data_IF_539327281067
#
_entry.id   IF_539327281067
#
_cell.length_a   1.000
_cell.length_b   1.000
_cell.length_c   1.000
_cell.angle_alpha   90.00
_cell.angle_beta   90.00
_cell.angle_gamma   90.00
#
_symmetry.space_group_name_H-M   'P 1'
#
loop_
_entity.id
_entity.type
_entity.pdbx_description
1 polymer ?
#
# COMPACT_ATOMS: atom_id res chain seq x y z
N UNK A 1 -1.56 86.19 -18.77
CA UNK A 1 -1.56 85.92 -19.87
C UNK A 1 -1.44 84.28 -20.37
N UNK A 2 -2.54 83.53 -20.69
CA UNK A 2 -2.66 83.12 -22.35
C UNK A 2 -1.78 82.70 -22.77
N UNK A 3 -1.78 81.33 -23.18
CA UNK A 3 -3.01 80.67 -24.04
C UNK A 3 -2.32 78.81 -24.21
N UNK A 4 -2.87 78.12 -25.20
CA UNK A 4 -4.36 77.57 -24.90
C UNK A 4 -4.32 75.94 -25.47
N UNK A 5 -4.71 75.17 -25.28
CA UNK A 5 -4.95 74.27 -25.79
C UNK A 5 -4.81 73.62 -27.15
N UNK A 6 -4.29 72.24 -26.89
CA UNK A 6 -5.09 71.55 -28.29
C UNK A 6 -5.68 69.83 -27.91
N UNK A 7 -6.80 70.25 -28.25
CA UNK A 7 -7.04 68.55 -28.50
C UNK A 7 -6.80 67.81 -29.18
N UNK A 8 -6.50 66.75 -28.92
CA UNK A 8 -6.61 65.23 -29.93
C UNK A 8 -6.98 64.17 -29.16
N UNK A 9 -8.03 64.10 -30.42
CA UNK A 9 -8.81 63.02 -30.74
C UNK A 9 -8.07 61.57 -31.06
N UNK A 10 -8.33 60.71 -29.73
CA UNK A 10 -7.46 59.53 -29.69
C UNK A 10 -9.23 58.47 -29.87
N UNK A 11 -8.70 57.89 -31.34
CA UNK A 11 -9.88 56.82 -31.82
C UNK A 11 -9.57 55.45 -30.77
N UNK A 12 -10.82 55.24 -30.33
CA UNK A 12 -10.87 54.37 -30.00
C UNK A 12 -10.92 53.01 -30.55
N UNK A 13 -9.78 52.05 -31.17
CA UNK A 13 -9.91 50.59 -31.53
C UNK A 13 -10.93 49.91 -30.49
N UNK A 14 -11.61 49.19 -30.57
CA UNK A 14 -11.91 48.20 -30.27
C UNK A 14 -10.89 46.78 -30.56
N UNK A 15 -10.33 46.44 -30.56
CA UNK A 15 -9.76 45.14 -30.86
C UNK A 15 -10.59 44.03 -30.13
N UNK A 16 -11.52 43.43 -30.95
CA UNK A 16 -12.47 41.82 -30.46
C UNK A 16 -10.95 41.11 -30.24
N UNK A 17 -10.36 41.01 -28.95
CA UNK A 17 -9.24 39.47 -28.63
C UNK A 17 -10.12 38.24 -28.67
N UNK A 18 -10.26 37.91 -29.43
CA UNK A 18 -10.92 35.96 -29.00
C UNK A 18 -9.91 35.80 -28.09
N UNK A 19 -10.82 35.06 -27.21
CA UNK A 19 -10.18 34.21 -26.17
C UNK A 19 -9.30 32.46 -26.78
N UNK A 20 -8.33 33.10 -27.12
CA UNK A 20 -7.56 31.36 -27.86
C UNK A 20 -7.71 30.40 -26.77
N UNK A 21 -8.52 29.43 -26.67
CA UNK A 21 -8.92 28.15 -25.71
C UNK A 21 -7.17 27.99 -25.63
N UNK A 22 -7.19 28.05 -24.37
CA UNK A 22 -6.07 27.15 -23.09
C UNK A 22 -6.20 25.44 -24.07
N UNK A 23 -5.74 25.37 -25.10
CA UNK A 23 -5.27 23.61 -25.00
C UNK A 23 -4.29 23.30 -23.66
N UNK A 24 -5.41 22.55 -22.78
CA UNK A 24 -4.99 22.11 -21.63
C UNK A 24 -3.65 21.13 -22.11
N UNK A 25 -2.48 21.24 -22.43
CA UNK A 25 -1.58 19.87 -22.78
C UNK A 25 -2.07 18.50 -21.80
N UNK A 26 -2.31 17.90 -22.43
CA UNK A 26 -2.82 16.61 -22.08
C UNK A 26 -1.43 16.34 -20.99
N UNK A 27 -1.53 15.82 -19.94
CA UNK A 27 -0.23 15.34 -19.13
C UNK A 27 0.43 13.72 -20.06
N UNK A 28 1.12 14.45 -20.84
CA UNK A 28 1.81 13.02 -21.65
C UNK A 28 2.47 12.06 -20.36
N UNK A 29 2.02 10.79 -20.33
CA UNK A 29 3.13 10.31 -19.58
C UNK A 29 4.41 9.81 -19.36
N UNK A 30 4.79 10.49 -18.46
CA UNK A 30 6.36 10.85 -17.75
C UNK A 30 6.84 9.14 -18.50
N UNK A 31 7.80 9.03 -18.82
CA UNK A 31 8.41 7.51 -19.38
C UNK A 31 9.02 6.85 -17.92
N UNK A 32 8.48 5.67 -18.38
CA UNK A 32 9.23 4.97 -16.51
C UNK A 32 10.21 4.85 -16.73
N UNK A 33 10.90 4.56 -15.38
CA UNK A 33 12.02 4.61 -15.29
C UNK A 33 12.97 3.48 -15.41
N UNK A 34 14.05 3.08 -16.37
CA UNK A 34 14.79 2.14 -16.40
C UNK A 34 14.51 0.80 -15.60
N UNK A 35 14.52 1.13 -14.77
CA UNK A 35 14.05 -0.20 -13.88
C UNK A 35 13.13 -0.55 -12.84
N UNK A 36 12.16 -0.06 -13.31
CA UNK A 36 10.86 -0.12 -13.16
C UNK A 36 10.61 -1.67 -12.44
N UNK A 37 10.65 -2.15 -11.58
CA UNK A 37 9.69 -3.64 -11.15
C UNK A 37 8.66 -3.27 -10.49
N UNK A 38 7.51 -4.25 -10.69
CA UNK A 38 6.13 -4.64 -10.32
C UNK A 38 6.54 -6.21 -9.70
N UNK A 39 5.37 -5.93 -8.05
CA UNK A 39 5.84 -6.20 -7.26
C UNK A 39 4.39 -7.05 -6.55
N UNK A 40 4.33 -8.77 -6.79
CA UNK A 40 3.00 -8.45 -6.22
C UNK A 40 3.26 -10.52 -5.77
N UNK A 41 2.94 -10.49 -5.03
CA UNK A 41 2.30 -12.44 -4.67
C UNK A 41 1.64 -12.91 -5.66
N UNK A 42 2.54 -13.89 -6.19
CA UNK A 42 2.00 -14.69 -7.45
C UNK A 42 0.72 -15.63 -6.89
N UNK A 43 1.38 -16.05 -5.79
CA UNK A 43 -0.01 -17.19 -4.89
C UNK A 43 -0.75 -16.24 -3.41
N UNK A 44 -1.95 -16.02 -3.39
CA UNK A 44 -2.27 -16.12 -1.97
C UNK A 44 -2.01 -16.70 -0.72
N UNK A 45 -1.32 -15.99 0.66
CA UNK A 45 -0.55 -16.44 1.53
C UNK A 45 -1.87 -17.04 2.33
N UNK A 46 -1.62 -18.79 2.61
CA UNK A 46 -2.34 -18.87 3.29
C UNK A 46 -2.79 -18.68 4.93
N UNK A 47 -3.62 -18.34 5.16
CA UNK A 47 -3.84 -17.89 7.11
C UNK A 47 -4.51 -19.40 7.91
N UNK A 48 -3.79 -18.96 9.02
CA UNK A 48 -4.37 -19.95 10.31
C UNK A 48 -5.39 -20.15 10.64
N UNK A 49 -5.87 -21.00 11.05
CA UNK A 49 -7.42 -21.62 11.32
C UNK A 49 -7.81 -20.94 12.59
N UNK A 50 -8.47 -19.92 12.20
CA UNK A 50 -9.26 -19.65 13.91
C UNK A 50 -10.80 -20.61 13.91
N UNK A 51 -10.99 -20.76 15.20
CA UNK A 51 -12.12 -21.52 16.04
C UNK A 51 -13.40 -20.93 15.51
N UNK A 52 -13.51 -19.65 15.08
CA UNK A 52 -14.68 -18.86 14.47
C UNK A 52 -13.88 -18.18 13.33
N UNK A 53 -14.75 -18.06 12.46
CA UNK A 53 -14.51 -17.42 10.97
C UNK A 53 -14.62 -15.82 11.00
N UNK A 54 -13.49 -14.76 11.52
CA UNK A 54 -13.93 -13.75 11.53
C UNK A 54 -14.02 -13.10 10.61
N UNK A 55 -14.69 -11.84 9.97
CA UNK A 55 -14.45 -11.34 8.70
C UNK A 55 -13.59 -10.22 9.19
N UNK A 56 -12.47 -9.78 8.33
CA UNK A 56 -11.89 -8.32 8.44
C UNK A 56 -12.18 -7.18 7.27
N UNK A 57 -12.04 -6.32 7.75
CA UNK A 57 -11.84 -5.01 6.41
C UNK A 57 -10.86 -4.35 6.93
N UNK A 58 -9.87 -4.26 5.62
CA UNK A 58 -8.50 -3.42 6.00
C UNK A 58 -9.47 -1.72 5.44
N UNK A 59 -9.28 -0.77 6.37
CA UNK A 59 -9.76 0.35 6.42
C UNK A 59 -9.02 1.36 5.56
N UNK A 60 -7.79 1.45 6.26
CA UNK A 60 -6.97 2.38 5.84
C UNK A 60 -5.42 1.87 5.83
N UNK A 61 -4.51 2.46 4.89
CA UNK A 61 -3.12 2.09 4.89
C UNK A 61 -2.01 3.60 5.02
N UNK A 62 -1.44 3.69 6.50
CA UNK A 62 -0.21 4.61 6.58
C UNK A 62 0.97 4.60 5.95
N UNK A 63 1.66 5.16 5.11
CA UNK A 63 3.09 5.18 5.45
C UNK A 63 3.29 5.85 5.74
N UNK A 64 4.50 4.99 6.92
CA UNK A 64 5.81 5.80 7.93
C UNK A 64 6.88 5.44 7.53
N UNK A 65 7.27 4.76 6.52
CA UNK A 65 8.42 4.05 5.85
C UNK A 65 9.60 5.08 5.64
N UNK A 66 9.11 6.65 5.13
CA UNK A 66 9.70 7.41 4.35
C UNK A 66 10.97 6.78 3.41
N UNK A 67 9.94 5.85 2.45
CA UNK A 67 10.78 4.65 1.69
C UNK A 67 10.69 6.41 0.73
N UNK A 68 12.41 6.83 -0.05
CA UNK A 68 12.41 7.48 -0.85
C UNK A 68 12.09 6.47 -2.16
N UNK A 69 11.98 7.11 -3.09
CA UNK A 69 12.37 6.36 -4.89
C UNK A 69 13.32 6.81 -5.44
N UNK A 70 14.23 6.61 -6.07
CA UNK A 70 14.06 4.84 -5.94
C UNK A 70 14.83 4.32 -4.77
N UNK A 71 13.73 3.03 -4.92
CA UNK A 71 14.07 2.39 -3.32
C UNK A 71 15.42 1.52 -3.30
N UNK A 72 16.29 1.72 -4.37
CA UNK A 72 17.69 1.19 -3.85
C UNK A 72 18.53 2.25 -5.43
N UNK A 73 19.59 2.56 -5.39
CA UNK A 73 20.32 3.47 -6.11
C UNK A 73 22.03 2.15 -6.08
N UNK A 74 21.68 1.64 -7.77
CA UNK A 74 23.38 1.09 -7.77
C UNK A 74 24.35 1.87 -8.68
N UNK A 75 25.49 2.15 -7.86
CA UNK A 75 26.46 2.66 -8.29
C UNK A 75 26.31 2.77 -10.01
N UNK A 76 26.37 1.58 -10.47
CA UNK A 76 26.82 1.68 -12.32
C UNK A 76 25.51 1.19 -12.92
N UNK A 77 24.04 1.26 -12.22
CA UNK A 77 23.26 0.88 -13.46
C UNK A 77 21.58 1.46 -12.68
N UNK A 78 22.25 2.39 -11.79
CA UNK A 78 20.59 3.86 -12.11
C UNK A 78 19.86 3.23 -10.19
N UNK A 79 18.77 3.72 -10.44
CA UNK A 79 18.10 3.75 -9.32
C UNK A 79 16.55 2.60 -9.38
N UNK A 80 16.22 1.80 -8.69
CA UNK A 80 15.39 0.96 -8.79
C UNK A 80 14.16 1.54 -8.01
N UNK A 81 12.92 1.05 -9.17
CA UNK A 81 12.17 2.17 -8.63
C UNK A 81 10.36 1.16 -8.61
N UNK A 82 9.52 1.35 -7.82
CA UNK A 82 8.30 0.52 -7.74
C UNK A 82 7.38 1.13 -9.23
N UNK A 83 6.58 0.19 -9.56
CA UNK A 83 5.49 0.37 -10.88
C UNK A 83 4.35 1.43 -9.69
N UNK A 84 4.50 0.70 -8.58
CA UNK A 84 3.05 1.38 -8.16
C UNK A 84 3.79 1.62 -6.06
N UNK A 85 2.86 2.28 -5.68
CA UNK A 85 3.12 2.54 -4.11
C UNK A 85 3.30 1.32 -3.21
N UNK A 86 4.06 1.60 -2.74
CA UNK A 86 4.36 0.34 -1.34
C UNK A 86 2.66 0.06 -0.73
N UNK A 87 2.43 1.20 -0.59
CA UNK A 87 0.93 0.63 0.17
C UNK A 87 -0.14 -0.06 -0.43
N UNK A 88 -0.42 0.17 -1.89
CA UNK A 88 -1.08 -0.42 -2.97
C UNK A 88 -0.55 -2.05 -2.96
N UNK A 89 0.44 -2.30 -3.21
CA UNK A 89 1.03 -3.68 -2.95
C UNK A 89 0.85 -4.36 -1.64
N UNK A 90 1.04 -3.67 -0.60
CA UNK A 90 0.73 -4.52 0.67
C UNK A 90 -0.97 -4.58 0.59
N UNK A 91 -1.62 -3.57 0.27
CA UNK A 91 -2.74 -3.95 0.26
C UNK A 91 -3.37 -5.11 -0.77
N UNK A 92 -2.75 -5.05 -1.59
CA UNK A 92 -3.88 -5.87 -2.79
C UNK A 92 -3.14 -7.41 -2.25
N UNK A 93 -1.93 -7.78 -1.65
CA UNK A 93 -1.22 -8.88 -0.65
C UNK A 93 -1.71 -9.59 0.36
N UNK A 94 -2.66 -8.83 1.22
CA UNK A 94 -3.12 -8.59 2.53
C UNK A 94 -4.46 -9.19 2.27
N UNK A 95 -5.22 -8.13 1.28
CA UNK A 95 -6.96 -8.58 0.60
C UNK A 95 -7.15 -9.72 -0.13
N UNK A 96 -5.69 -10.39 -0.88
CA UNK A 96 -6.05 -11.38 -2.02
C UNK A 96 -5.74 -12.77 -0.64
N UNK A 97 -5.06 -13.04 -0.18
CA UNK A 97 -4.74 -13.83 0.88
C UNK A 97 -5.86 -13.56 2.18
N UNK A 98 -6.51 -12.65 2.77
CA UNK A 98 -7.47 -12.96 3.36
C UNK A 98 -9.00 -13.43 2.47
N UNK A 99 -8.84 -12.91 1.25
CA UNK A 99 -10.17 -13.23 0.30
C UNK A 99 -9.71 -14.76 0.07
N UNK A 100 -8.75 -15.59 -0.22
CA UNK A 100 -8.43 -16.65 -0.18
C UNK A 100 -9.16 -17.65 1.22
N UNK A 101 -8.41 -17.22 1.64
CA UNK A 101 -8.82 -17.63 3.48
C UNK A 101 -10.24 -17.90 3.72
N UNK A 102 -11.31 -16.74 3.19
CA UNK A 102 -12.52 -16.43 2.91
C UNK A 102 -12.86 -15.95 4.40
N UNK A 103 -11.41 -14.65 4.43
CA UNK A 103 -11.86 -14.09 5.54
C UNK A 103 -11.82 -12.57 5.89
N UNK A 104 -12.22 -12.14 4.21
CA UNK A 104 -12.42 -10.67 4.04
C UNK A 104 -13.88 -10.62 3.98
N UNK A 105 -14.00 -9.29 4.18
CA UNK A 105 -15.34 -8.86 4.61
C UNK A 105 -15.86 -7.89 2.93
N UNK A 106 -16.83 -8.15 2.70
CA UNK A 106 -17.37 -7.43 1.46
C UNK A 106 -17.30 -5.94 1.44
N UNK A 107 -17.87 -5.72 2.54
CA UNK A 107 -17.92 -3.87 3.02
C UNK A 107 -17.40 -3.63 4.57
N UNK A 108 -17.63 -2.33 4.69
CA UNK A 108 -17.38 -2.40 6.46
C UNK A 108 -18.19 -2.50 7.37
N UNK A 109 -19.53 -2.44 7.03
CA UNK A 109 -20.66 -3.09 7.59
C UNK A 109 -20.89 -4.60 7.79
N UNK A 110 -20.58 -5.67 7.25
CA UNK A 110 -20.24 -6.83 7.10
C UNK A 110 -19.12 -7.44 8.11
N UNK A 111 -17.78 -6.29 8.68
CA UNK A 111 -16.65 -7.02 9.03
C UNK A 111 -17.08 -6.98 10.74
N UNK A 112 -16.54 -8.14 11.44
CA UNK A 112 -16.39 -8.52 12.74
C UNK A 112 -15.60 -7.42 13.04
N UNK A 113 -13.89 -7.51 12.27
CA UNK A 113 -13.07 -6.69 13.19
C UNK A 113 -12.11 -5.67 11.80
N UNK A 114 -11.96 -4.15 12.25
CA UNK A 114 -11.25 -3.66 11.07
C UNK A 114 -9.29 -3.82 11.47
N UNK A 115 -9.26 -4.05 10.22
CA UNK A 115 -7.61 -3.11 10.07
C UNK A 115 -6.92 -1.92 9.84
N UNK A 116 -6.29 -1.43 10.62
CA UNK A 116 -5.71 -0.07 10.05
C UNK A 116 -3.84 -0.45 10.31
N UNK A 117 -3.41 -0.31 8.74
CA UNK A 117 -2.22 -0.82 8.79
C UNK A 117 -1.32 0.19 8.62
N UNK A 118 0.24 0.41 8.76
CA UNK A 118 1.10 1.19 9.54
C UNK A 118 2.12 0.43 8.86
N UNK A 119 2.63 0.74 7.42
CA UNK A 119 3.90 0.61 6.90
C UNK A 119 5.44 1.28 7.44
N UNK A 120 5.87 0.23 7.87
CA UNK A 120 7.38 1.01 8.44
C UNK A 120 8.52 0.68 7.62
N UNK A 121 8.39 -0.21 6.68
CA UNK A 121 9.77 -0.35 5.67
C UNK A 121 8.99 -1.28 4.64
N UNK A 122 9.46 -0.73 3.58
CA UNK A 122 9.62 -1.59 2.07
C UNK A 122 10.23 -1.61 1.40
N UNK A 123 11.43 -2.10 1.24
CA UNK A 123 12.89 -1.54 0.65
C UNK A 123 13.88 -2.53 0.18
N UNK A 124 14.50 -1.95 -0.28
CA UNK A 124 15.95 -2.87 -0.88
C UNK A 124 17.18 -2.47 0.12
N UNK A 125 18.03 -3.18 0.23
CA UNK A 125 19.59 -2.88 0.62
C UNK A 125 20.45 -3.04 -0.15
N UNK A 126 21.34 -3.34 -0.66
CA UNK A 126 23.08 -3.83 -0.86
C UNK A 126 23.90 -4.25 0.37
N UNK A 127 23.50 -5.53 0.35
CA UNK A 127 24.59 -5.86 1.62
C UNK A 127 25.95 -6.71 0.98
N UNK A 128 26.71 -7.09 2.01
CA UNK A 128 28.31 -7.26 1.83
C UNK A 128 28.33 -8.37 0.57
N UNK A 129 29.24 -8.02 -0.23
CA UNK A 129 29.86 -8.73 -1.53
C UNK A 129 28.71 -9.13 -2.36
N UNK A 130 27.86 -7.79 -3.05
CA UNK A 130 26.60 -7.75 -3.79
C UNK A 130 25.36 -8.45 -3.28
N UNK A 131 24.96 -8.91 -2.82
CA UNK A 131 24.14 -9.70 -2.17
C UNK A 131 22.46 -8.38 -1.97
N UNK A 132 21.53 -8.97 -2.70
CA UNK A 132 20.26 -8.26 -1.89
C UNK A 132 19.48 -7.82 -0.84
N UNK A 133 19.19 -7.25 -0.34
CA UNK A 133 18.81 -7.41 0.89
C UNK A 133 17.40 -7.11 0.71
N UNK A 134 16.66 -7.54 1.11
CA UNK A 134 14.77 -6.78 1.02
C UNK A 134 14.17 -7.36 2.56
N UNK A 135 13.44 -6.03 3.03
CA UNK A 135 12.56 -6.13 4.48
C UNK A 135 11.31 -5.49 3.99
N UNK A 136 10.48 -5.88 4.51
CA UNK A 136 9.12 -5.85 4.68
C UNK A 136 8.39 -5.65 5.76
N UNK A 137 8.30 -4.82 6.35
CA UNK A 137 8.30 -4.62 8.28
C UNK A 137 6.77 -3.30 8.25
N UNK A 138 5.70 -3.85 8.97
CA UNK A 138 4.23 -3.23 9.21
C UNK A 138 3.39 -3.39 10.38
N UNK A 139 2.54 -2.75 11.06
CA UNK A 139 1.86 -2.99 12.33
C UNK A 139 0.68 -2.53 11.57
N UNK A 140 -0.35 -3.71 12.48
CA UNK A 140 -2.01 -3.80 11.70
C UNK A 140 -2.58 -3.31 13.05
N UNK A 141 -3.16 -2.18 13.14
CA UNK A 141 -4.25 -2.10 14.33
C UNK A 141 -5.53 -3.01 14.13
N UNK A 142 -5.67 -4.08 14.71
CA UNK A 142 -6.85 -4.80 14.71
C UNK A 142 -7.96 -4.29 15.71
N UNK A 143 -9.21 -3.45 15.26
CA UNK A 143 -9.69 -3.39 15.87
C UNK A 143 -11.68 -3.62 15.92
N UNK A 144 -12.10 -3.96 17.02
CA UNK A 144 -13.48 -4.06 16.75
C UNK A 144 -14.19 -3.16 16.85
N UNK A 145 -15.40 -2.59 15.96
CA UNK A 145 -15.69 -1.58 15.34
C UNK A 145 -17.00 -1.32 16.88
N UNK A 146 -17.25 -2.58 17.23
CA UNK A 146 -18.78 -2.42 17.99
C UNK A 146 -18.08 -2.48 19.37
N UNK A 147 -17.02 -2.61 20.46
CA UNK A 147 -16.87 -2.37 21.35
C UNK A 147 -16.07 -1.19 21.40
N UNK A 148 -15.13 -0.51 20.15
CA UNK A 148 -13.72 0.50 20.05
C UNK A 148 -12.24 -0.21 20.51
N UNK A 149 -12.72 -1.58 21.37
CA UNK A 149 -11.12 -1.97 21.75
C UNK A 149 -10.55 -2.38 20.02
N UNK A 150 -8.93 -2.38 20.50
CA UNK A 150 -8.14 -2.56 19.39
C UNK A 150 -6.91 -3.32 20.51
N UNK A 151 -6.48 -3.98 19.10
CA UNK A 151 -4.65 -4.33 19.74
C UNK A 151 -3.84 -4.34 18.30
N UNK A 152 -2.71 -3.70 18.73
CA UNK A 152 -1.30 -4.12 17.74
C UNK A 152 -0.80 -5.97 17.42
N UNK A 153 -0.91 -5.43 16.04
CA UNK A 153 -0.29 -7.14 15.48
C UNK A 153 1.31 -6.35 14.62
N UNK A 154 2.24 -6.93 15.33
CA UNK A 154 3.28 -6.67 14.09
C UNK A 154 3.89 -7.79 13.39
N UNK A 155 4.20 -7.24 12.37
CA UNK A 155 5.27 -8.69 11.14
C UNK A 155 6.20 -7.55 10.86
N UNK A 156 7.18 -8.75 10.12
CA UNK A 156 8.42 -8.31 9.18
C UNK A 156 8.42 -9.61 8.51
N UNK A 157 8.88 -9.04 6.91
CA UNK A 157 9.59 -10.28 6.78
C UNK A 157 10.70 -9.95 6.01
N UNK A 158 11.46 -10.77 5.54
CA UNK A 158 13.44 -10.44 5.44
C UNK A 158 13.42 -11.56 3.71
N UNK A 159 14.31 -10.94 3.04
CA UNK A 159 14.87 -12.12 1.89
C UNK A 159 16.31 -11.59 1.46
N UNK A 160 17.13 -12.44 1.21
CA UNK A 160 18.72 -11.67 0.67
C UNK A 160 18.35 -12.56 -0.31
N UNK A 161 19.04 -11.87 -1.33
CA UNK A 161 19.39 -12.89 -2.93
C UNK A 161 20.93 -12.70 -2.73
N UNK A 162 21.62 -13.97 -2.75
CA UNK A 162 23.04 -13.92 -3.12
C UNK A 162 23.60 -13.68 -4.14
N UNK A 163 24.50 -12.25 -4.40
CA UNK A 163 25.32 -12.03 -5.36
C UNK A 163 24.31 -11.39 -6.50
N UNK A 164 23.21 -10.76 -6.15
CA UNK A 164 21.83 -10.59 -7.14
C UNK A 164 22.66 -9.95 -7.83
N UNK A 165 23.00 -8.48 -7.25
CA UNK A 165 23.39 -8.01 -8.07
C UNK A 165 24.43 -7.56 -9.18
N UNK A 166 25.33 -8.69 -9.31
CA UNK A 166 26.68 -8.88 -10.35
C UNK A 166 25.36 -9.74 -12.01
N UNK A 167 24.20 -10.30 -11.62
CA UNK A 167 23.63 -11.14 -12.45
C UNK A 167 22.90 -10.12 -13.41
N UNK A 168 23.15 -10.72 -14.72
CA UNK A 168 22.31 -10.09 -15.86
C UNK A 168 20.69 -9.79 -15.53
N UNK A 169 20.15 -10.15 -15.09
CA UNK A 169 19.18 -10.18 -14.92
C UNK A 169 18.52 -9.49 -13.22
N UNK A 170 19.21 -8.53 -13.38
CA UNK A 170 18.83 -7.92 -11.88
C UNK A 170 17.53 -7.28 -11.41
N UNK A 171 17.16 -6.74 -12.38
CA UNK A 171 15.44 -6.33 -12.15
C UNK A 171 14.47 -7.73 -11.81
N UNK A 172 14.61 -8.86 -12.45
CA UNK A 172 14.07 -10.09 -11.77
C UNK A 172 14.22 -10.34 -10.24
N UNK A 173 15.95 -10.34 -10.41
CA UNK A 173 16.18 -10.78 -8.67
C UNK A 173 15.68 -9.51 -8.16
N UNK A 174 15.53 -8.63 -8.16
CA UNK A 174 15.08 -7.74 -7.35
C UNK A 174 13.46 -7.88 -6.96
N UNK A 175 13.05 -8.15 -8.16
CA UNK A 175 11.24 -8.70 -7.80
C UNK A 175 11.23 -9.78 -7.09
N UNK A 176 11.69 -10.78 -7.67
CA UNK A 176 11.81 -11.75 -6.83
C UNK A 176 12.15 -11.82 -5.04
N UNK A 177 13.07 -11.33 -4.90
CA UNK A 177 13.30 -11.05 -3.80
C UNK A 177 12.41 -10.17 -2.62
N UNK A 178 12.06 -9.46 -3.51
CA UNK A 178 11.05 -8.04 -2.70
C UNK A 178 9.69 -9.08 -2.30
N UNK A 179 9.61 -9.63 -3.72
CA UNK A 179 8.14 -10.82 -3.14
C UNK A 179 8.40 -11.37 -2.42
N UNK A 180 9.68 -12.03 -1.88
CA UNK A 180 9.48 -13.29 -1.05
C UNK A 180 9.74 -12.35 0.46
N UNK A 181 10.24 -11.14 0.67
CA UNK A 181 10.23 -10.73 1.96
C UNK A 181 8.74 -10.15 2.05
N UNK A 182 7.52 -9.47 1.13
CA UNK A 182 6.35 -9.42 1.13
C UNK A 182 5.38 -10.72 1.28
N UNK A 183 5.79 -11.27 0.57
CA UNK A 183 5.59 -13.33 1.22
C UNK A 183 5.27 -13.09 2.67
N UNK A 184 6.89 -13.33 3.22
CA UNK A 184 7.04 -14.00 4.21
C UNK A 184 6.33 -12.84 5.28
N UNK A 185 6.69 -11.38 5.42
CA UNK A 185 5.73 -10.29 6.31
C UNK A 185 3.97 -10.83 6.13
N UNK A 186 3.75 -11.21 4.89
CA UNK A 186 2.25 -11.42 4.93
C UNK A 186 2.10 -12.64 6.00
N UNK A 187 2.79 -13.67 5.23
CA UNK A 187 2.63 -15.00 6.33
C UNK A 187 2.48 -14.75 7.33
N UNK A 188 4.01 -14.28 8.02
CA UNK A 188 4.02 -14.03 9.58
C UNK A 188 2.70 -13.03 10.19
N UNK A 189 2.33 -12.59 9.53
CA UNK A 189 1.17 -11.60 9.71
C UNK A 189 -0.28 -12.49 10.09
N UNK A 190 -0.42 -13.18 8.53
CA UNK A 190 -1.58 -13.65 9.12
C UNK A 190 -1.68 -15.48 10.10
N UNK A 191 -0.43 -15.98 9.96
CA UNK A 191 -0.18 -17.39 10.68
C UNK A 191 0.67 -16.62 12.41
N UNK A 192 0.57 -15.35 12.65
CA UNK A 192 1.78 -14.88 13.68
C UNK A 192 0.51 -15.65 14.56
N UNK A 193 0.97 -15.85 15.91
CA UNK A 193 0.26 -15.71 17.03
C UNK A 193 -0.02 -14.89 17.81
N UNK A 194 0.21 -13.65 17.55
CA UNK A 194 -0.22 -11.83 18.00
C UNK A 194 -1.77 -12.04 17.02
N UNK A 195 -1.97 -12.28 15.69
CA UNK A 195 -3.03 -11.94 15.22
C UNK A 195 -3.88 -13.16 15.68
N UNK A 196 -3.80 -14.25 16.17
CA UNK A 196 -5.00 -15.06 16.80
C UNK A 196 -5.45 -14.76 18.26
N UNK A 197 -4.56 -14.05 19.18
CA UNK A 197 -4.33 -13.74 20.14
C UNK A 197 -5.75 -12.14 20.36
N UNK A 198 -4.32 -11.70 19.09
CA UNK A 198 -5.80 -10.23 18.94
C UNK A 198 -7.20 -11.01 18.64
N UNK A 199 -7.53 -11.35 17.55
CA UNK A 199 -8.90 -11.86 17.57
C UNK A 199 -9.53 -12.40 18.77
N UNK A 200 -8.94 -13.64 19.34
CA UNK A 200 -9.79 -13.90 20.52
C UNK A 200 -10.37 -12.95 21.46
N UNK A 201 -8.91 -11.94 21.45
CA UNK A 201 -9.55 -11.36 22.22
C UNK A 201 -10.32 -9.70 22.59
N UNK A 202 -10.55 -9.32 21.14
CA UNK A 202 -11.52 -9.00 20.73
C UNK A 202 -12.59 -9.27 20.23
N UNK A 203 -12.75 -10.38 19.66
CA UNK A 203 -14.40 -10.79 18.81
C UNK A 203 -14.05 -12.53 19.32
N UNK A 204 -15.93 -12.43 20.29
CA UNK A 204 -15.85 -13.74 20.75
C UNK A 204 -17.51 -14.22 19.59
N UNK A 205 -17.18 -14.18 18.69
CA UNK A 205 -17.64 -14.78 17.55
C UNK A 205 -19.53 -13.95 17.46
N UNK A 206 -20.13 -14.18 16.53
CA UNK A 206 -21.55 -13.88 16.73
C UNK A 206 -22.39 -14.10 18.27
N UNK A 207 -22.84 -13.25 18.83
CA UNK A 207 -23.86 -13.63 20.29
C UNK A 207 -24.71 -14.51 19.56
N UNK A 208 -24.62 -15.91 20.60
CA UNK A 208 -25.34 -17.05 20.04
C UNK A 208 -27.30 -16.10 20.39
N UNK A 209 -27.71 -16.61 19.06
CA UNK A 209 -29.81 -15.66 19.75
C UNK A 209 -29.92 -15.99 20.75
N UNK A 210 -30.19 -15.05 20.97
CA UNK A 210 -31.28 -15.35 22.50
C UNK A 210 -32.23 -16.86 22.31
N UNK A 211 -31.56 -17.97 23.06
CA UNK A 211 -32.58 -19.03 22.41
C UNK A 211 -34.52 -18.51 22.92
N UNK A 212 -35.12 -18.66 22.42
CA UNK A 212 -36.64 -17.87 22.17
C UNK A 212 -37.20 -18.46 22.50
N UNK A 213 -37.68 -17.94 23.79
CA UNK A 213 -38.51 -18.40 24.95
C UNK A 213 -39.82 -19.47 24.17
N UNK A 214 -39.73 -20.41 23.91
CA UNK A 214 -40.50 -21.20 23.67
C UNK A 214 -41.72 -21.54 24.29
N UNK A 215 -42.46 -20.27 24.70
CA UNK A 215 -43.62 -20.60 25.33
C UNK A 215 -44.75 -21.52 24.35
N UNK A 216 -44.62 -22.65 25.55
CA UNK A 216 -46.27 -23.63 25.43
C UNK A 216 -47.01 -22.53 25.63
#
# INVERSE_FOLDING_TARGET
>A
MTQPGKLCASIFLVGLLSPLGALTAADEPKPKPENTISVRLAEPVPSQKFERTPKFWITDITDRSGNPQPMLVLKDRGGVFLDRQPTVILREALEDSLKSANLLASDAASADLAIRLYLFHFGLAEGSGLDLFSKVEFSAMVKNPKSGESREVKSAGTSIAKGAVRKKNLQKNVEENLQEALRDATRNFLRGTQLKEAVNGLWKGPEAAPAGDAKN
#
